data_IF_372393727345
#
_entry.id   IF_372393727345
#
_cell.length_a   1.000
_cell.length_b   1.000
_cell.length_c   1.000
_cell.angle_alpha   90.00
_cell.angle_beta   90.00
_cell.angle_gamma   90.00
#
_symmetry.space_group_name_H-M   'P 1'
#
loop_
_entity.id
_entity.type
_entity.pdbx_description
1 polymer ?
#
# COMPACT_ATOMS: atom_id res chain seq x y z
N UNK A 1 -7.12 -13.39 9.48
CA UNK A 1 -7.28 -13.92 8.22
C UNK A 1 -6.70 -15.31 7.98
N UNK A 2 -7.63 -16.23 6.92
CA UNK A 2 -7.12 -17.36 6.54
C UNK A 2 -6.55 -17.39 5.31
N UNK A 3 -5.23 -18.13 5.42
CA UNK A 3 -4.34 -18.06 4.20
C UNK A 3 -4.87 -18.20 3.08
N UNK A 4 -5.41 -19.31 3.56
CA UNK A 4 -6.35 -19.66 1.91
C UNK A 4 -7.38 -18.01 1.47
N UNK A 5 -7.67 -17.42 2.40
CA UNK A 5 -8.62 -15.92 1.58
C UNK A 5 -7.86 -15.11 1.28
N UNK A 6 -6.49 -15.23 2.45
CA UNK A 6 -5.03 -14.30 1.44
C UNK A 6 -5.05 -14.68 0.41
N UNK A 7 -4.44 -16.05 0.54
CA UNK A 7 -3.96 -15.81 -0.84
C UNK A 7 -4.67 -16.21 -2.39
N UNK A 8 -6.25 -16.21 -2.29
CA UNK A 8 -7.26 -16.12 -3.03
C UNK A 8 -7.04 -14.41 -3.54
N UNK A 9 -6.97 -13.75 -2.04
CA UNK A 9 -6.76 -12.05 -2.34
C UNK A 9 -5.52 -11.59 -3.28
N UNK A 10 -4.67 -12.37 -3.07
CA UNK A 10 -3.49 -12.35 -4.02
C UNK A 10 -3.21 -12.88 -4.97
N UNK A 11 -3.57 -14.10 -5.50
CA UNK A 11 -3.99 -14.61 -6.60
C UNK A 11 -4.72 -13.71 -7.59
N UNK A 12 -5.71 -13.21 -7.13
CA UNK A 12 -6.83 -11.90 -7.97
C UNK A 12 -5.94 -10.88 -8.36
N UNK A 13 -5.39 -10.42 -7.40
CA UNK A 13 -4.45 -9.28 -8.02
C UNK A 13 -3.20 -9.45 -8.80
N UNK A 14 -2.92 -10.23 -8.72
CA UNK A 14 -1.67 -10.93 -9.79
C UNK A 14 -2.34 -11.11 -11.02
N UNK A 15 -3.68 -11.83 -11.35
CA UNK A 15 -4.09 -12.23 -12.23
C UNK A 15 -4.30 -11.02 -12.82
N UNK A 16 -5.30 -9.99 -12.29
CA UNK A 16 -5.26 -8.95 -12.98
C UNK A 16 -4.03 -8.30 -13.77
N UNK A 17 -3.27 -7.74 -12.69
CA UNK A 17 -1.82 -7.27 -13.19
C UNK A 17 -0.83 -7.78 -14.22
N UNK A 18 -1.19 -9.54 -14.29
CA UNK A 18 -0.20 -10.10 -15.40
C UNK A 18 -1.29 -10.04 -16.59
N UNK A 19 -2.46 -10.01 -16.65
CA UNK A 19 -3.03 -9.73 -17.79
C UNK A 19 -2.81 -8.36 -18.29
N UNK A 20 -3.27 -7.29 -17.19
CA UNK A 20 -2.51 -5.96 -18.04
C UNK A 20 -1.19 -5.80 -18.68
N UNK A 21 -0.27 -6.10 -17.81
CA UNK A 21 0.98 -6.46 -18.58
C UNK A 21 1.44 -7.35 -19.73
N UNK A 22 0.58 -8.37 -20.11
CA UNK A 22 0.56 -9.01 -21.15
C UNK A 22 1.62 -9.99 -20.37
N UNK A 23 1.14 -10.31 -19.48
CA UNK A 23 2.10 -11.29 -19.21
C UNK A 23 3.04 -11.54 -18.21
N UNK A 24 3.54 -11.80 -18.12
CA UNK A 24 4.63 -11.43 -17.77
C UNK A 24 4.54 -12.41 -17.00
N UNK A 25 4.03 -13.10 -17.30
CA UNK A 25 4.59 -14.51 -16.55
C UNK A 25 4.46 -14.48 -15.20
N UNK A 26 3.80 -14.19 -14.24
CA UNK A 26 4.14 -14.27 -13.12
C UNK A 26 5.04 -13.19 -12.39
N UNK A 27 5.57 -12.44 -13.63
CA UNK A 27 6.67 -11.70 -13.02
C UNK A 27 6.18 -10.09 -13.18
N UNK A 28 5.82 -9.39 -12.39
CA UNK A 28 5.80 -8.04 -12.19
C UNK A 28 6.39 -7.22 -11.44
N UNK A 29 7.29 -6.31 -11.92
CA UNK A 29 7.94 -5.35 -11.24
C UNK A 29 7.20 -4.05 -10.76
N UNK A 30 7.56 -3.58 -9.79
CA UNK A 30 7.23 -2.80 -9.29
C UNK A 30 7.98 -1.96 -8.83
N UNK A 31 8.15 -0.73 -9.16
CA UNK A 31 8.88 0.06 -8.41
C UNK A 31 8.37 0.91 -6.80
N UNK A 32 9.70 0.73 -5.76
CA UNK A 32 9.17 1.13 -4.65
C UNK A 32 8.18 2.25 -4.83
N UNK A 33 7.01 2.34 -3.98
CA UNK A 33 5.93 3.35 -3.55
C UNK A 33 6.79 4.52 -3.12
N UNK A 34 6.57 5.94 -3.42
CA UNK A 34 7.13 6.75 -3.00
C UNK A 34 6.19 7.57 -1.84
N UNK A 35 6.61 6.97 -0.19
CA UNK A 35 5.59 7.62 0.41
C UNK A 35 5.97 8.98 0.55
N UNK A 36 6.48 9.75 0.35
CA UNK A 36 6.26 10.96 0.78
C UNK A 36 5.32 11.61 -0.44
N UNK A 37 5.33 11.38 -1.61
CA UNK A 37 4.61 12.08 -2.61
C UNK A 37 3.25 11.29 -2.39
N UNK A 38 3.26 9.73 -1.89
CA UNK A 38 1.70 9.54 -1.90
C UNK A 38 1.08 10.40 -1.04
N UNK A 39 1.52 10.99 0.33
CA UNK A 39 0.90 11.47 1.46
C UNK A 39 1.00 12.67 0.91
N UNK A 40 1.91 13.43 0.09
CA UNK A 40 1.63 14.60 -0.42
C UNK A 40 0.29 14.95 -1.47
N UNK A 41 0.31 13.63 -2.07
CA UNK A 41 -1.15 13.73 -2.98
C UNK A 41 -2.45 13.63 -2.18
N UNK A 42 -2.09 13.63 -0.62
CA UNK A 42 -3.68 13.73 -0.18
C UNK A 42 -3.60 15.16 0.56
N UNK A 43 -2.75 15.27 0.44
CA UNK A 43 -2.25 17.24 1.39
C UNK A 43 -2.75 16.71 2.71
N UNK A 44 -2.32 15.88 3.44
CA UNK A 44 -2.28 15.42 4.76
C UNK A 44 -1.18 15.71 5.78
N UNK A 45 -1.23 16.08 6.82
CA UNK A 45 0.03 16.02 7.25
C UNK A 45 0.48 14.86 7.56
N UNK A 46 1.95 14.29 7.82
CA UNK A 46 2.34 13.25 8.54
C UNK A 46 1.37 12.34 9.60
N UNK A 47 1.34 13.29 10.47
CA UNK A 47 0.71 12.84 11.88
C UNK A 47 -1.43 11.99 11.09
N UNK A 48 -1.34 13.24 10.34
CA UNK A 48 -2.95 12.83 9.92
C UNK A 48 -3.39 11.60 8.83
N UNK A 49 -2.07 11.71 8.42
CA UNK A 49 -1.97 10.51 7.02
C UNK A 49 -1.93 9.04 7.77
N UNK A 50 -0.73 9.02 9.25
CA UNK A 50 -0.83 8.09 10.16
C UNK A 50 -1.91 7.43 10.52
N UNK A 51 -2.62 9.06 11.18
CA UNK A 51 -3.88 8.28 12.08
C UNK A 51 -4.68 7.70 11.02
N UNK A 52 -5.31 8.32 9.74
CA UNK A 52 -6.08 8.06 8.92
C UNK A 52 -6.19 6.73 8.05
N UNK A 53 -4.76 6.38 8.01
CA UNK A 53 -4.62 4.64 7.38
C UNK A 53 -3.97 3.67 8.05
N UNK A 54 -3.83 4.23 10.08
CA UNK A 54 -3.45 3.51 11.15
C UNK A 54 -2.00 2.81 10.78
N UNK A 55 -1.58 3.93 10.26
CA UNK A 55 0.16 3.74 10.29
C UNK A 55 1.23 4.53 11.47
N UNK A 56 1.67 3.83 12.14
CA UNK A 56 2.66 4.43 13.07
C UNK A 56 3.55 5.83 12.21
N UNK A 57 3.09 6.92 12.92
CA UNK A 57 3.43 8.05 12.53
C UNK A 57 5.13 8.48 12.21
N UNK A 58 5.59 7.83 13.23
CA UNK A 58 7.69 7.57 13.52
C UNK A 58 7.95 6.53 12.46
N UNK A 59 7.15 5.68 11.86
CA UNK A 59 7.50 4.97 10.84
C UNK A 59 7.74 5.05 9.82
N UNK A 60 6.50 6.29 9.54
CA UNK A 60 5.76 6.51 8.51
C UNK A 60 7.10 8.13 8.38
N UNK A 61 7.82 8.55 9.79
CA UNK A 61 8.65 9.76 8.86
C UNK A 61 10.24 9.19 8.39
N UNK A 62 10.10 7.62 9.27
CA UNK A 62 11.37 7.43 8.71
C UNK A 62 11.54 6.38 6.93
N UNK A 63 10.40 6.07 7.13
CA UNK A 63 10.24 6.11 5.15
C UNK A 63 10.31 6.88 4.48
N UNK A 64 10.21 7.88 4.66
CA UNK A 64 9.80 9.38 3.65
C UNK A 64 11.12 9.72 3.99
N UNK A 65 11.98 9.60 4.94
CA UNK A 65 13.43 10.09 5.44
C UNK A 65 14.53 9.25 4.33
N UNK A 66 13.81 7.62 4.28
CA UNK A 66 14.61 7.13 3.41
C UNK A 66 15.59 6.33 4.44
N UNK A 67 15.23 6.72 5.49
CA UNK A 67 15.92 5.01 6.98
C UNK A 67 15.64 4.46 6.95
N UNK A 68 14.56 3.56 6.56
CA UNK A 68 13.84 2.55 6.33
C UNK A 68 12.94 2.37 5.35
N UNK A 69 13.03 1.00 4.91
CA UNK A 69 12.26 0.43 3.64
C UNK A 69 10.74 -0.30 4.40
N UNK A 70 9.55 0.28 3.85
CA UNK A 70 8.59 -0.53 3.63
C UNK A 70 8.85 -2.35 3.77
N UNK A 71 8.47 -2.98 4.59
CA UNK A 71 8.49 -4.00 4.13
C UNK A 71 7.38 -4.79 3.30
N UNK A 72 7.53 -5.93 2.31
CA UNK A 72 6.76 -6.27 2.15
C UNK A 72 5.10 -5.97 1.87
N UNK A 73 4.64 -6.21 3.00
CA UNK A 73 3.47 -6.23 3.47
C UNK A 73 2.99 -4.63 3.46
N UNK A 74 3.67 -3.78 4.18
CA UNK A 74 3.93 -2.52 4.56
C UNK A 74 3.55 -1.93 2.97
N UNK A 75 4.29 -2.60 1.66
CA UNK A 75 4.55 -1.48 0.60
C UNK A 75 2.91 -1.89 -0.14
N UNK A 76 2.95 -3.34 0.21
CA UNK A 76 1.20 -3.51 -0.23
C UNK A 76 -0.01 -2.68 0.21
N UNK A 77 0.33 -2.60 0.76
CA UNK A 77 -0.56 -1.68 2.02
C UNK A 77 -0.68 -0.46 1.44
N UNK A 78 0.52 0.28 1.47
CA UNK A 78 0.66 1.46 0.47
C UNK A 78 0.24 1.68 -0.73
N UNK A 79 0.59 0.81 -1.47
CA UNK A 79 -0.06 0.52 -2.68
C UNK A 79 -1.60 0.35 -2.71
N UNK A 80 -2.30 0.09 -1.95
CA UNK A 80 -2.98 -0.32 -1.86
C UNK A 80 -4.20 1.25 -1.49
N UNK A 81 -3.58 2.00 -0.27
CA UNK A 81 -3.74 3.52 -0.42
C UNK A 81 -3.49 4.35 -1.59
N UNK A 82 -2.57 4.30 -2.45
CA UNK A 82 -2.19 4.69 -3.86
C UNK A 82 -3.45 4.54 -4.61
N UNK A 83 -4.26 3.13 -4.84
CA UNK A 83 -5.24 3.31 -5.30
C UNK A 83 -6.27 3.24 -5.26
N UNK A 84 -6.68 3.05 -4.23
CA UNK A 84 -8.46 3.77 -3.44
C UNK A 84 -7.87 4.39 -2.32
N UNK A 85 -7.70 5.36 -1.65
CA UNK A 85 -7.14 6.04 -0.54
C UNK A 85 -8.34 6.39 -0.27
N UNK A 86 -9.78 6.57 -0.56
CA UNK A 86 -11.03 6.92 0.36
C UNK A 86 -11.82 5.58 0.36
N UNK A 87 -11.80 4.16 0.03
CA UNK A 87 -12.08 3.20 0.47
C UNK A 87 -10.91 2.73 1.32
N UNK A 88 -9.66 2.80 1.49
CA UNK A 88 -8.78 2.34 2.40
C UNK A 88 -9.17 3.23 3.51
N UNK A 89 -9.22 4.24 3.73
CA UNK A 89 -9.44 4.72 4.73
C UNK A 89 -10.99 4.93 5.35
N UNK A 90 -12.01 4.27 4.30
CA UNK A 90 -13.31 4.35 5.44
C UNK A 90 -13.46 2.61 5.54
N UNK A 91 -12.74 1.74 5.53
CA UNK A 91 -12.08 0.36 5.77
C UNK A 91 -11.60 0.61 6.80
N UNK A 92 -10.49 1.33 7.36
CA UNK A 92 -10.12 1.64 8.34
C UNK A 92 -10.39 2.07 9.63
N UNK A 93 -11.31 3.05 9.25
CA UNK A 93 -12.45 3.41 10.59
C UNK A 93 -13.11 2.66 10.70
N UNK A 94 -13.42 1.78 9.78
CA UNK A 94 -14.41 0.57 10.85
C UNK A 94 -13.71 -0.12 11.28
N UNK A 95 -12.33 -0.54 11.74
CA UNK A 95 -11.50 -1.05 12.22
C UNK A 95 -11.90 -1.08 13.87
#
# INVERSE_FOLDING_TARGET
>A
MKDSDFESLQRGLAEVEAYKTGKRAGFVVHEPVDVRQLRARTKLTRARFAERYGLDSRTLEQWEQGRRRPDKSSETYLRLIEKAPDQVADLVSGL
#
